data_IF_983906192752
#
_entry.id   IF_983906192752
#
_cell.length_a   1.000
_cell.length_b   1.000
_cell.length_c   1.000
_cell.angle_alpha   90.00
_cell.angle_beta   90.00
_cell.angle_gamma   90.00
#
_symmetry.space_group_name_H-M   'P 1'
#
loop_
_entity.id
_entity.type
_entity.pdbx_description
1 polymer ?
#
# COMPACT_ATOMS: atom_id res chain seq x y z
N UNK A 1 -51.17 40.12 -22.83
CA UNK A 1 -50.73 38.56 -22.23
C UNK A 1 -49.15 38.71 -22.61
N UNK A 2 -48.54 38.65 -21.38
CA UNK A 2 -47.17 38.73 -21.93
C UNK A 2 -46.49 37.26 -20.58
N UNK A 3 -46.43 35.87 -21.25
CA UNK A 3 -46.63 35.15 -20.25
C UNK A 3 -44.86 35.47 -19.49
N UNK A 4 -45.12 35.44 -18.39
CA UNK A 4 -43.70 35.32 -17.51
C UNK A 4 -43.21 33.96 -17.77
N UNK A 5 -41.67 33.71 -18.15
CA UNK A 5 -40.97 33.46 -18.33
C UNK A 5 -40.22 32.19 -17.11
N UNK A 6 -40.90 31.67 -16.09
CA UNK A 6 -40.13 30.85 -14.95
C UNK A 6 -39.11 30.35 -15.53
N UNK A 7 -37.80 30.45 -15.19
CA UNK A 7 -36.81 29.65 -15.14
C UNK A 7 -36.33 28.77 -13.96
N UNK A 8 -36.81 27.24 -14.51
CA UNK A 8 -36.47 26.46 -13.59
C UNK A 8 -35.04 26.13 -13.64
N UNK A 9 -34.32 26.43 -12.12
CA UNK A 9 -33.12 26.72 -11.79
C UNK A 9 -32.94 25.06 -11.05
N UNK A 10 -33.24 23.95 -11.74
CA UNK A 10 -32.41 22.75 -11.23
C UNK A 10 -31.22 22.62 -10.70
N UNK A 11 -31.14 23.02 -9.14
CA UNK A 11 -29.69 22.89 -8.20
C UNK A 11 -29.34 21.58 -8.55
N UNK A 12 -28.34 20.96 -9.50
CA UNK A 12 -27.64 20.43 -9.22
C UNK A 12 -26.51 20.01 -7.76
N UNK A 13 -27.00 18.91 -6.90
CA UNK A 13 -26.39 18.54 -5.30
C UNK A 13 -25.50 17.52 -6.11
N UNK A 14 -24.52 17.85 -5.55
CA UNK A 14 -23.09 17.12 -5.63
C UNK A 14 -22.77 16.03 -4.57
N UNK A 15 -23.37 15.25 -4.42
CA UNK A 15 -23.44 13.63 -3.16
C UNK A 15 -21.64 13.69 -3.43
N UNK A 16 -20.91 14.24 -2.27
CA UNK A 16 -19.45 14.12 -2.26
C UNK A 16 -19.76 12.63 -1.49
N UNK A 17 -19.26 11.56 -1.68
CA UNK A 17 -19.17 10.36 -1.28
C UNK A 17 -17.88 10.58 -0.36
N UNK A 18 -17.55 10.47 0.58
CA UNK A 18 -16.67 10.35 1.74
C UNK A 18 -15.91 9.13 1.08
N UNK A 19 -14.68 8.52 0.94
CA UNK A 19 -14.21 7.37 0.62
C UNK A 19 -13.25 7.69 1.71
N UNK A 20 -13.80 6.68 2.67
CA UNK A 20 -13.05 5.76 4.14
C UNK A 20 -11.79 5.09 3.72
N UNK A 21 -10.69 5.29 4.00
CA UNK A 21 -9.53 4.83 4.30
C UNK A 21 -8.60 3.37 4.97
N UNK A 22 -8.84 2.43 4.39
CA UNK A 22 -8.30 1.68 5.60
C UNK A 22 -7.14 1.40 5.95
N UNK A 23 -6.85 1.66 7.49
CA UNK A 23 -5.58 1.55 7.79
C UNK A 23 -4.75 0.26 8.23
N UNK A 24 -3.71 0.07 7.88
CA UNK A 24 -2.92 -1.24 8.12
C UNK A 24 -2.17 -1.26 9.03
N UNK A 25 -2.32 -2.16 10.36
CA UNK A 25 -0.83 -2.11 11.42
C UNK A 25 0.03 -2.98 11.33
N UNK A 26 0.94 -3.26 10.75
CA UNK A 26 2.13 -4.06 10.60
C UNK A 26 2.73 -4.78 11.99
N UNK A 27 2.64 -6.17 12.20
CA UNK A 27 3.18 -6.78 13.09
C UNK A 27 4.49 -7.96 13.05
N UNK A 28 5.76 -7.50 13.48
CA UNK A 28 6.32 -8.76 12.94
C UNK A 28 5.93 -9.99 13.89
N UNK A 29 5.96 -10.97 13.21
CA UNK A 29 5.49 -12.50 13.66
C UNK A 29 7.11 -13.25 14.40
N UNK A 30 7.89 -12.88 14.28
CA UNK A 30 9.54 -13.02 14.39
C UNK A 30 10.30 -11.88 14.78
N UNK A 31 11.65 -12.10 15.03
CA UNK A 31 12.75 -11.18 15.13
C UNK A 31 13.92 -11.03 14.19
N UNK A 32 13.33 -11.53 13.13
CA UNK A 32 14.26 -11.30 11.81
C UNK A 32 14.37 -10.47 11.28
N UNK A 33 15.58 -10.20 10.21
CA UNK A 33 15.69 -8.76 10.02
C UNK A 33 15.51 -8.48 8.60
N UNK A 34 14.93 -9.80 8.30
CA UNK A 34 13.93 -9.74 6.69
C UNK A 34 12.51 -9.58 7.43
N UNK A 35 11.69 -9.91 8.41
CA UNK A 35 10.71 -9.65 8.57
C UNK A 35 10.12 -8.60 8.88
N UNK A 36 11.55 -7.34 9.76
CA UNK A 36 11.40 -5.91 9.75
C UNK A 36 11.25 -5.59 8.75
N UNK A 37 12.27 -5.97 7.89
CA UNK A 37 12.35 -4.41 6.54
C UNK A 37 10.88 -5.21 5.46
N UNK A 38 10.38 -6.11 6.00
CA UNK A 38 8.56 -6.23 5.28
C UNK A 38 7.78 -5.49 6.29
N UNK A 39 8.37 -4.89 7.68
CA UNK A 39 7.05 -4.79 8.23
C UNK A 39 7.35 -3.12 7.93
N UNK A 40 7.91 -2.29 7.76
CA UNK A 40 8.86 -1.43 7.10
C UNK A 40 7.93 -1.28 6.23
N UNK A 41 8.59 -1.95 4.85
CA UNK A 41 8.28 -2.07 3.33
C UNK A 41 6.32 -1.84 3.56
N UNK A 42 5.49 -2.90 4.62
CA UNK A 42 4.13 -2.84 4.25
C UNK A 42 3.56 -1.72 5.16
N UNK A 43 4.55 -0.94 5.58
CA UNK A 43 4.05 0.42 6.70
C UNK A 43 4.49 1.43 5.73
N UNK A 44 4.93 1.31 4.32
CA UNK A 44 5.44 2.24 3.62
C UNK A 44 6.61 3.09 4.59
N UNK A 45 7.12 3.08 5.57
CA UNK A 45 8.12 4.06 6.26
C UNK A 45 9.56 3.75 4.95
N UNK A 46 9.74 4.11 3.97
CA UNK A 46 11.12 4.42 3.34
C UNK A 46 12.43 4.31 3.97
N UNK A 47 11.85 5.11 5.19
CA UNK A 47 13.35 6.02 6.02
C UNK A 47 13.91 4.41 6.97
N UNK A 48 12.50 4.30 7.78
CA UNK A 48 13.08 2.41 8.43
C UNK A 48 13.76 1.49 7.21
N UNK A 49 13.11 1.21 6.14
CA UNK A 49 13.41 0.34 5.31
C UNK A 49 14.94 0.58 5.25
N UNK A 50 15.53 1.79 4.54
CA UNK A 50 16.84 2.55 4.50
C UNK A 50 17.71 2.30 5.36
N UNK A 51 17.63 2.48 6.47
CA UNK A 51 17.73 2.46 7.90
C UNK A 51 18.39 0.93 7.77
N UNK A 52 17.74 -0.01 7.88
CA UNK A 52 17.60 -1.64 8.48
C UNK A 52 18.29 -2.17 7.12
N UNK A 53 18.25 -1.95 6.02
CA UNK A 53 19.16 -2.33 4.66
C UNK A 53 20.79 -1.57 5.19
N UNK A 54 20.72 -0.41 5.35
CA UNK A 54 22.53 -0.55 6.41
C UNK A 54 22.79 -0.91 7.32
N UNK A 55 22.23 -0.63 8.49
CA UNK A 55 22.70 -1.21 9.84
C UNK A 55 23.09 -2.93 9.41
N UNK A 56 22.23 -3.85 8.68
CA UNK A 56 22.61 -4.99 8.68
C UNK A 56 23.52 -4.79 6.99
N UNK A 57 24.14 -4.12 6.65
CA UNK A 57 24.76 -4.13 5.49
C UNK A 57 24.21 -5.32 4.13
N UNK A 58 22.72 -5.03 3.62
CA UNK A 58 22.51 -5.75 3.04
C UNK A 58 22.05 -5.27 1.28
N UNK A 59 22.52 -6.24 0.53
CA UNK A 59 22.25 -5.87 -0.65
C UNK A 59 20.59 -5.27 -1.61
N UNK A 60 20.87 -4.22 -1.58
CA UNK A 60 19.79 -3.98 -2.27
C UNK A 60 18.91 -4.77 -3.57
N UNK A 61 19.96 -4.99 -4.42
CA UNK A 61 19.14 -6.40 -5.65
C UNK A 61 19.14 -7.53 -5.01
N UNK A 62 19.59 -7.89 -3.89
CA UNK A 62 18.99 -9.16 -4.00
C UNK A 62 17.98 -9.48 -2.62
N UNK A 63 17.79 -8.19 -1.74
CA UNK A 63 16.56 -8.16 -1.17
C UNK A 63 15.19 -7.59 -2.26
N UNK A 64 15.30 -7.18 -2.82
CA UNK A 64 14.28 -6.95 -3.85
C UNK A 64 13.73 -8.17 -4.34
N UNK A 65 14.61 -8.84 -5.03
CA UNK A 65 14.56 -10.02 -5.90
C UNK A 65 14.50 -11.06 -4.98
N UNK A 66 14.55 -11.45 -3.68
CA UNK A 66 14.59 -12.58 -2.88
C UNK A 66 13.45 -12.45 -1.88
N UNK A 67 13.73 -11.92 -0.75
CA UNK A 67 12.86 -11.24 0.21
C UNK A 67 11.47 -11.50 -0.18
N UNK A 68 10.80 -12.52 0.43
CA UNK A 68 9.30 -12.56 0.18
C UNK A 68 8.74 -12.67 2.04
N UNK A 69 7.51 -12.18 2.18
CA UNK A 69 6.74 -11.07 2.90
C UNK A 69 5.05 -11.96 2.67
N UNK A 70 5.32 -12.60 3.70
CA UNK A 70 4.00 -13.68 3.98
C UNK A 70 3.78 -14.28 2.46
N UNK A 71 5.09 -15.01 1.80
CA UNK A 71 5.30 -15.20 0.54
C UNK A 71 5.21 -14.96 -0.81
N UNK A 72 5.27 -13.17 -0.46
CA UNK A 72 4.61 -12.89 -1.59
C UNK A 72 6.08 -11.90 -1.84
N UNK A 73 6.39 -11.42 -2.71
CA UNK A 73 7.88 -10.53 -3.02
C UNK A 73 7.68 -9.04 -2.51
N UNK A 74 9.01 -8.58 -1.63
CA UNK A 74 8.90 -7.66 -0.62
C UNK A 74 8.20 -6.13 -1.46
N UNK A 75 8.64 -6.06 -2.82
CA UNK A 75 8.13 -4.98 -3.58
C UNK A 75 6.43 -4.76 -3.60
N UNK A 76 6.00 -6.24 -4.08
CA UNK A 76 4.63 -6.62 -4.36
C UNK A 76 3.79 -6.38 -3.50
N UNK A 77 4.40 -7.08 -2.04
CA UNK A 77 3.81 -6.98 -1.09
C UNK A 77 3.37 -5.51 -0.68
N UNK A 78 4.14 -4.78 -0.68
CA UNK A 78 4.33 -3.11 -0.22
C UNK A 78 3.03 -2.78 -1.17
N UNK A 79 2.96 -3.00 -2.45
CA UNK A 79 2.16 -2.25 -3.42
C UNK A 79 0.49 -2.59 -3.37
N UNK A 80 0.63 -4.05 -2.51
CA UNK A 80 -1.04 -4.81 -1.72
C UNK A 80 -1.18 -3.90 -1.01
N UNK A 81 -0.95 -3.07 -0.17
CA UNK A 81 -1.14 -2.41 0.94
C UNK A 81 -1.19 -0.92 0.72
N UNK A 82 -1.19 -0.42 -0.38
CA UNK A 82 -0.78 0.94 -0.97
C UNK A 82 0.58 1.90 -0.52
N UNK A 83 1.74 0.97 0.01
CA UNK A 83 3.19 1.18 0.20
C UNK A 83 3.50 1.27 -0.84
N UNK A 84 3.24 2.97 -1.62
CA UNK A 84 3.72 3.03 -2.79
C UNK A 84 5.40 3.38 -2.77
N UNK A 85 5.63 4.04 -1.98
CA UNK A 85 7.04 4.63 -1.84
C UNK A 85 7.66 3.89 -1.48
N UNK A 86 7.71 3.02 -0.63
CA UNK A 86 8.82 1.56 -0.20
C UNK A 86 8.62 0.87 -1.63
N UNK A 87 7.45 0.68 -2.27
CA UNK A 87 7.45 -0.31 -3.72
C UNK A 87 8.29 0.66 -4.70
N UNK A 88 7.99 1.48 -4.67
CA UNK A 88 8.87 2.28 -5.80
C UNK A 88 10.12 1.95 -5.31
N UNK A 89 10.78 2.67 -4.35
CA UNK A 89 12.47 2.08 -4.14
C UNK A 89 12.67 0.66 -4.31
N UNK A 90 12.18 -0.22 -3.97
CA UNK A 90 12.56 -1.38 -3.85
C UNK A 90 12.48 -2.03 -5.34
N UNK A 91 11.55 -1.84 -6.17
CA UNK A 91 11.29 -1.80 -7.58
C UNK A 91 12.51 -1.05 -8.62
N UNK A 92 13.14 -0.22 -8.22
CA UNK A 92 14.00 -0.22 -9.00
C UNK A 92 15.89 -1.20 -8.82
N UNK A 93 15.68 -1.90 -8.38
CA UNK A 93 16.74 -2.90 -7.99
C UNK A 93 15.60 -4.31 -8.69
N UNK A 94 14.32 -4.63 -9.23
CA UNK A 94 13.91 -5.99 -9.14
C UNK A 94 14.28 -5.65 -10.87
N UNK A 95 14.41 -7.45 -11.08
CA UNK A 95 15.00 -7.87 -12.53
C UNK A 95 14.00 -7.84 -13.38
N UNK A 96 12.56 -8.52 -12.89
CA UNK A 96 11.17 -8.48 -13.55
C UNK A 96 10.32 -7.47 -12.68
N UNK A 97 10.33 -7.02 -13.19
CA UNK A 97 9.44 -5.93 -12.69
C UNK A 97 7.72 -5.88 -13.15
N UNK A 98 6.62 -6.44 -12.00
CA UNK A 98 5.64 -6.82 -12.94
C UNK A 98 4.95 -5.80 -11.96
N UNK A 99 3.85 -5.14 -13.17
CA UNK A 99 3.19 -4.23 -11.90
C UNK A 99 1.79 -4.82 -12.25
N UNK A 100 1.06 -4.70 -11.11
CA UNK A 100 0.27 -5.66 -11.23
C UNK A 100 -1.47 -4.15 -10.50
N UNK A 101 -1.97 -4.24 -11.86
CA UNK A 101 -2.84 -3.08 -11.87
C UNK A 101 -4.28 -4.35 -11.14
N UNK A 102 -4.66 -3.55 -10.21
CA UNK A 102 -5.95 -4.81 -9.65
C UNK A 102 -6.84 -4.02 -10.93
N UNK A 103 -7.96 -5.01 -11.84
CA UNK A 103 -9.25 -4.44 -12.57
C UNK A 103 -10.36 -4.34 -10.91
N UNK A 104 -10.53 -5.54 -10.34
CA UNK A 104 -11.52 -5.49 -9.77
C UNK A 104 -11.26 -4.57 -8.30
N UNK A 105 -11.30 -3.17 -8.29
CA UNK A 105 -11.82 -2.24 -7.13
C UNK A 105 -13.32 -2.47 -6.55
N UNK A 106 -13.54 -3.16 -6.05
CA UNK A 106 -15.07 -3.62 -4.90
C UNK A 106 -14.70 -4.66 -4.15
N UNK A 107 -13.88 -4.21 -2.94
CA UNK A 107 -13.95 -4.14 -1.87
C UNK A 107 -14.36 -3.08 -0.89
N UNK A 108 -16.19 -2.72 -0.72
CA UNK A 108 -16.29 -1.85 0.46
C UNK A 108 -15.36 -2.31 1.60
N UNK A 109 -14.98 -0.63 1.50
CA UNK A 109 -14.30 -0.69 3.39
C UNK A 109 -15.39 -0.73 4.46
N UNK A 110 -16.09 -1.84 4.61
CA UNK A 110 -16.93 -2.22 5.81
C UNK A 110 -16.08 -1.93 6.94
N UNK A 111 -16.37 -0.54 7.61
CA UNK A 111 -15.66 0.02 8.85
C UNK A 111 -14.82 0.76 9.28
N UNK A 112 -14.46 1.63 9.96
CA UNK A 112 -13.16 2.33 10.41
C UNK A 112 -12.17 1.44 11.54
N UNK A 113 -11.62 0.16 10.73
CA UNK A 113 -11.15 -0.52 11.65
C UNK A 113 -9.63 -0.57 11.25
N UNK A 114 -8.67 -0.75 12.48
CA UNK A 114 -6.86 -0.84 11.92
C UNK A 114 -6.94 -2.17 11.58
N UNK A 115 -6.70 -2.52 10.37
CA UNK A 115 -6.34 -4.20 10.12
C UNK A 115 -5.34 -4.88 10.36
N UNK A 116 -4.70 -5.66 11.44
CA UNK A 116 -3.50 -5.81 11.81
C UNK A 116 -2.94 -7.01 10.88
N UNK A 117 -2.04 -6.98 10.55
CA UNK A 117 -1.40 -8.00 9.46
C UNK A 117 -0.14 -8.28 10.27
N UNK A 118 -0.05 -10.10 10.52
CA UNK A 118 1.04 -10.22 11.13
C UNK A 118 2.28 -10.67 10.01
N UNK A 119 3.37 -9.91 10.42
CA UNK A 119 4.26 -10.25 8.62
C UNK A 119 5.34 -11.09 9.30
N UNK A 120 5.55 -12.41 8.57
CA UNK A 120 6.87 -13.33 8.62
C UNK A 120 7.51 -13.63 7.23
N UNK A 121 8.76 -14.02 7.39
CA UNK A 121 9.80 -14.35 6.23
C UNK A 121 9.78 -15.54 6.15
N UNK A 122 9.65 -16.28 4.94
CA UNK A 122 9.72 -17.99 5.07
C UNK A 122 11.00 -18.02 3.88
#
# INVERSE_FOLDING_TARGET
MGILKLAIITSLTLSSMAVTATTYKFIPGNNEVGTKLCVEAGSNDLKGYRSEMRSHRLNNRRIANNLTCNGENVASFAERYNALKTAAHINKFRKNRVTITDLAANKSPQTSDTEVIIVTVN
#
